data_IF_719957899742
#
_entry.id   IF_719957899742
#
_cell.length_a   1.000
_cell.length_b   1.000
_cell.length_c   1.000
_cell.angle_alpha   90.00
_cell.angle_beta   90.00
_cell.angle_gamma   90.00
#
_symmetry.space_group_name_H-M   'P 1'
#
loop_
_entity.id
_entity.type
_entity.pdbx_description
1 polymer ?
#
# COMPACT_ATOMS: atom_id res chain seq x y z
N UNK A 1 70.66 -26.12 -8.89
CA UNK A 1 69.81 -27.10 -8.07
C UNK A 1 69.50 -25.99 -6.29
N UNK A 2 67.60 -26.06 -6.60
CA UNK A 2 67.52 -24.64 -5.69
C UNK A 2 66.33 -25.32 -5.19
N UNK A 3 65.40 -26.03 -4.75
CA UNK A 3 64.44 -26.43 -4.40
C UNK A 3 63.37 -25.38 -3.23
N UNK A 4 62.14 -25.40 -3.71
CA UNK A 4 61.50 -24.41 -3.42
C UNK A 4 60.94 -25.74 -1.69
N UNK A 5 60.55 -24.53 -0.58
CA UNK A 5 59.62 -25.07 0.15
C UNK A 5 59.19 -23.75 1.09
N UNK A 6 57.78 -23.51 0.54
CA UNK A 6 57.24 -22.32 1.52
C UNK A 6 56.25 -23.07 1.84
N UNK A 7 56.23 -23.42 3.29
CA UNK A 7 54.97 -24.64 3.70
C UNK A 7 54.81 -24.48 5.22
N UNK A 8 54.67 -22.72 5.27
CA UNK A 8 53.80 -22.81 6.56
C UNK A 8 53.05 -21.46 6.84
N UNK A 9 51.33 -20.99 6.50
CA UNK A 9 50.35 -20.17 6.97
C UNK A 9 49.31 -20.28 6.73
N UNK A 10 48.55 -21.55 7.03
CA UNK A 10 46.96 -21.41 7.08
C UNK A 10 46.47 -22.39 7.95
N UNK A 11 46.58 -22.12 8.66
CA UNK A 11 46.33 -23.21 10.43
C UNK A 11 45.61 -22.54 11.54
N UNK A 12 45.10 -21.01 11.62
CA UNK A 12 44.68 -20.50 13.18
C UNK A 12 43.77 -19.59 12.85
N UNK A 13 42.67 -19.87 12.38
CA UNK A 13 41.26 -19.33 12.70
C UNK A 13 40.16 -20.53 13.20
N UNK A 14 40.05 -21.16 13.65
CA UNK A 14 38.85 -22.15 14.01
C UNK A 14 38.85 -22.66 15.42
N UNK A 15 39.18 -21.41 15.89
CA UNK A 15 39.30 -22.11 17.72
C UNK A 15 39.06 -21.04 18.75
N UNK A 16 38.02 -20.04 18.66
CA UNK A 16 37.36 -19.42 19.51
C UNK A 16 35.67 -19.09 19.33
N UNK A 17 34.74 -20.14 19.33
CA UNK A 17 33.52 -19.75 19.47
C UNK A 17 32.62 -20.11 20.58
N UNK A 18 32.58 -20.76 21.59
CA UNK A 18 31.65 -20.78 22.23
C UNK A 18 31.52 -20.45 23.77
N UNK A 19 32.03 -18.86 23.56
CA UNK A 19 31.38 -18.23 24.59
C UNK A 19 30.02 -16.78 24.54
N UNK A 20 29.07 -17.00 23.93
CA UNK A 20 28.12 -15.93 24.50
C UNK A 20 26.95 -16.78 23.41
N UNK A 21 26.00 -17.21 24.78
CA UNK A 21 24.84 -17.62 24.69
C UNK A 21 23.27 -16.18 24.97
N UNK A 22 23.87 -15.17 24.20
CA UNK A 22 23.09 -14.30 24.07
C UNK A 22 22.26 -14.75 22.61
N UNK A 23 20.97 -15.43 23.20
CA UNK A 23 20.17 -15.53 22.02
C UNK A 23 20.07 -14.27 21.01
N UNK A 24 20.42 -14.54 19.35
CA UNK A 24 20.37 -13.07 18.69
C UNK A 24 19.25 -12.67 18.52
N UNK A 25 18.93 -11.30 19.08
CA UNK A 25 16.99 -10.63 18.59
C UNK A 25 17.35 -11.24 17.33
N UNK A 26 15.77 -11.63 17.10
CA UNK A 26 15.38 -12.38 15.87
C UNK A 26 15.39 -10.86 15.42
N UNK A 27 16.08 -10.37 14.68
CA UNK A 27 16.11 -9.19 13.60
C UNK A 27 15.10 -9.54 12.72
N UNK A 28 14.19 -8.40 12.67
CA UNK A 28 13.28 -8.07 11.84
C UNK A 28 13.27 -8.74 10.67
N UNK A 29 12.24 -10.23 10.52
CA UNK A 29 12.48 -10.64 9.37
C UNK A 29 11.58 -10.10 7.91
N UNK A 30 11.16 -9.02 8.29
CA UNK A 30 10.22 -8.14 7.45
C UNK A 30 11.65 -6.88 6.49
N UNK A 31 12.62 -6.69 6.78
CA UNK A 31 13.78 -6.01 5.88
C UNK A 31 13.58 -6.48 4.30
N UNK A 32 13.60 -5.66 3.66
CA UNK A 32 13.36 -6.12 2.05
C UNK A 32 14.69 -6.64 1.59
N UNK A 33 15.06 -7.64 0.81
CA UNK A 33 15.93 -8.10 0.08
C UNK A 33 16.18 -6.96 -1.04
N UNK A 34 17.87 -6.51 -0.63
CA UNK A 34 18.22 -5.65 -1.43
C UNK A 34 18.81 -6.19 -3.12
N UNK A 35 19.68 -5.28 -3.50
CA UNK A 35 20.11 -5.31 -5.13
C UNK A 35 21.46 -6.00 -4.33
N UNK A 36 22.07 -5.82 -3.46
CA UNK A 36 23.50 -6.15 -2.95
C UNK A 36 22.75 -7.75 -2.32
N UNK A 37 21.90 -8.40 -1.93
CA UNK A 37 21.27 -9.45 -1.20
C UNK A 37 21.15 -9.99 -2.76
N UNK A 38 20.62 -9.70 -3.55
CA UNK A 38 20.50 -10.53 -4.71
C UNK A 38 21.42 -10.90 -5.65
N UNK A 39 22.79 -9.59 -5.48
CA UNK A 39 23.91 -10.66 -6.14
C UNK A 39 24.61 -11.51 -5.23
N UNK A 40 24.57 -11.23 -4.09
CA UNK A 40 25.56 -12.40 -2.90
C UNK A 40 24.54 -13.68 -3.34
N UNK A 41 22.93 -13.60 -3.25
CA UNK A 41 22.33 -15.10 -3.36
C UNK A 41 22.89 -15.71 -5.21
N UNK A 42 22.85 -14.71 -5.83
CA UNK A 42 23.25 -15.28 -7.31
C UNK A 42 24.84 -15.90 -7.15
N UNK A 43 25.80 -15.04 -7.22
CA UNK A 43 27.20 -16.04 -6.75
C UNK A 43 27.27 -16.79 -5.38
N UNK A 44 26.57 -17.13 -4.77
CA UNK A 44 26.17 -18.37 -3.54
C UNK A 44 25.78 -19.55 -4.48
N UNK A 45 24.85 -19.35 -5.59
CA UNK A 45 24.37 -20.43 -6.10
C UNK A 45 24.98 -20.94 -7.77
N UNK A 46 25.87 -20.00 -7.76
CA UNK A 46 26.45 -20.45 -8.54
C UNK A 46 27.96 -21.26 -8.46
N UNK A 47 28.03 -20.88 -7.10
CA UNK A 47 29.05 -21.90 -6.13
C UNK A 47 28.02 -22.95 -5.62
N UNK A 48 26.99 -23.43 -6.03
CA UNK A 48 25.97 -24.28 -5.69
C UNK A 48 26.12 -24.71 -4.00
N UNK A 49 26.05 -23.57 -3.14
CA UNK A 49 25.47 -23.23 -2.05
C UNK A 49 24.14 -23.78 -1.79
N UNK A 50 23.66 -24.02 -1.03
CA UNK A 50 22.24 -24.46 -0.33
C UNK A 50 21.64 -23.47 0.27
N UNK A 51 20.28 -23.52 -0.08
CA UNK A 51 19.21 -21.84 0.43
C UNK A 51 19.19 -22.32 1.45
N UNK A 52 19.59 -23.09 2.35
CA UNK A 52 19.87 -23.27 4.11
C UNK A 52 21.30 -22.17 4.45
N UNK A 53 22.02 -22.52 3.91
CA UNK A 53 23.83 -21.78 3.98
C UNK A 53 23.53 -20.96 4.09
N UNK A 54 22.96 -20.29 2.33
CA UNK A 54 23.27 -18.91 2.02
C UNK A 54 21.89 -17.76 3.06
N UNK A 55 20.80 -18.56 3.60
CA UNK A 55 19.83 -18.02 4.42
C UNK A 55 20.35 -17.53 5.49
N UNK A 56 21.24 -18.62 6.36
CA UNK A 56 22.48 -18.11 7.28
C UNK A 56 23.15 -17.09 7.28
N UNK A 57 24.02 -17.60 6.65
CA UNK A 57 24.97 -16.06 5.63
C UNK A 57 24.17 -14.48 5.94
N UNK A 58 23.10 -14.91 5.47
CA UNK A 58 22.29 -13.20 5.14
C UNK A 58 21.38 -13.11 6.24
N UNK A 59 21.35 -13.96 7.41
CA UNK A 59 20.30 -13.71 8.53
C UNK A 59 19.10 -13.83 8.30
N UNK A 60 18.71 -14.22 7.26
CA UNK A 60 17.10 -14.35 6.84
C UNK A 60 16.41 -16.09 7.32
N UNK A 61 15.32 -16.08 7.37
CA UNK A 61 14.20 -17.57 7.58
C UNK A 61 14.75 -18.20 6.33
N UNK A 62 14.69 -19.40 5.69
CA UNK A 62 14.43 -20.10 4.78
C UNK A 62 13.61 -19.97 4.12
N UNK A 63 12.06 -19.59 4.25
CA UNK A 63 10.70 -19.81 3.66
C UNK A 63 11.20 -17.98 2.95
N UNK A 64 11.33 -16.80 3.58
CA UNK A 64 12.01 -16.01 3.06
C UNK A 64 12.66 -15.92 1.96
N UNK A 65 13.59 -16.48 1.83
CA UNK A 65 14.57 -16.78 0.88
C UNK A 65 14.14 -17.46 -0.31
N UNK A 66 13.54 -18.44 0.20
CA UNK A 66 12.74 -19.52 -1.14
C UNK A 66 11.51 -18.59 -1.70
N UNK A 67 10.88 -17.86 -1.26
CA UNK A 67 9.68 -17.18 -2.17
C UNK A 67 10.01 -16.33 -2.92
N UNK A 68 11.59 -15.68 -2.00
CA UNK A 68 12.47 -14.61 -2.54
C UNK A 68 12.89 -15.01 -4.24
N UNK A 69 14.10 -15.86 -3.87
CA UNK A 69 14.46 -16.75 -4.81
C UNK A 69 13.60 -17.41 -6.15
N UNK A 70 12.76 -17.85 -5.67
CA UNK A 70 11.43 -17.79 -6.87
C UNK A 70 11.01 -16.77 -7.42
N UNK A 71 10.80 -15.78 -6.93
CA UNK A 71 10.54 -14.67 -7.37
C UNK A 71 11.19 -13.89 -8.30
N UNK A 72 12.92 -14.29 -8.02
CA UNK A 72 13.68 -13.34 -8.60
C UNK A 72 13.94 -14.17 -10.01
N UNK A 73 14.32 -15.44 -9.61
CA UNK A 73 14.92 -16.55 -10.92
C UNK A 73 13.46 -16.50 -11.78
N UNK A 74 11.99 -16.33 -11.46
CA UNK A 74 10.80 -16.24 -12.25
C UNK A 74 11.18 -14.73 -13.49
N UNK A 75 11.49 -14.12 -12.55
CA UNK A 75 11.82 -12.49 -13.23
C UNK A 75 12.64 -12.40 -14.14
N UNK A 76 13.63 -13.51 -13.84
CA UNK A 76 15.10 -12.92 -15.04
C UNK A 76 14.81 -14.06 -15.73
N UNK A 77 13.94 -15.14 -15.72
CA UNK A 77 13.77 -16.18 -16.98
C UNK A 77 12.92 -15.42 -17.79
N UNK A 78 12.31 -14.02 -17.84
CA UNK A 78 11.15 -13.75 -18.60
C UNK A 78 10.20 -14.16 -18.15
N UNK A 79 10.51 -14.81 -17.59
CA UNK A 79 8.49 -16.21 -17.15
C UNK A 79 8.04 -15.70 -16.44
N UNK A 80 7.92 -13.83 -15.72
CA UNK A 80 6.66 -12.86 -16.11
C UNK A 80 6.46 -12.69 -17.00
N UNK A 81 5.77 -13.25 -17.73
CA UNK A 81 5.08 -13.18 -18.95
C UNK A 81 3.71 -12.49 -18.09
N UNK A 82 3.58 -11.21 -18.16
CA UNK A 82 2.80 -9.58 -17.98
C UNK A 82 1.72 -10.46 -17.06
N UNK A 83 1.24 -10.67 -16.13
CA UNK A 83 0.17 -11.63 -15.55
C UNK A 83 -1.05 -10.85 -16.20
N UNK A 84 -1.52 -11.64 -17.47
CA UNK A 84 -2.23 -11.46 -18.48
C UNK A 84 -3.61 -10.77 -17.81
N UNK A 85 -3.62 -9.86 -17.80
CA UNK A 85 -4.30 -8.88 -17.33
C UNK A 85 -5.70 -9.54 -17.27
N UNK A 86 -5.84 -10.12 -15.60
CA UNK A 86 -6.75 -11.27 -15.55
C UNK A 86 -8.34 -10.34 -15.93
N UNK A 87 -8.41 -11.35 -17.50
CA UNK A 87 -9.57 -10.60 -18.38
C UNK A 87 -10.73 -10.82 -16.64
N UNK A 88 -11.27 -9.39 -16.66
CA UNK A 88 -12.70 -9.42 -16.00
C UNK A 88 -13.63 -9.62 -16.68
N UNK A 89 -14.46 -11.01 -16.40
CA UNK A 89 -15.42 -11.37 -16.42
C UNK A 89 -16.47 -10.51 -16.50
N UNK A 90 -17.34 -9.92 -17.30
CA UNK A 90 -18.26 -9.15 -17.37
C UNK A 90 -19.98 -10.26 -16.86
N UNK A 91 -20.72 -9.10 -16.75
CA UNK A 91 -22.11 -10.58 -16.46
C UNK A 91 -22.96 -10.59 -17.93
N UNK A 92 -22.25 -9.92 -19.13
CA UNK A 92 -22.61 -11.50 -20.49
C UNK A 92 -21.50 -12.22 -20.30
N UNK A 93 -20.27 -12.41 -19.99
CA UNK A 93 -19.50 -13.70 -19.69
C UNK A 93 -20.21 -15.16 -19.37
N UNK A 94 -21.08 -14.20 -18.09
CA UNK A 94 -21.84 -15.46 -17.08
C UNK A 94 -22.84 -15.60 -17.65
N UNK A 95 -23.66 -14.61 -18.61
CA UNK A 95 -24.82 -14.95 -19.05
C UNK A 95 -24.40 -16.01 -20.15
N UNK A 96 -23.47 -16.15 -21.30
CA UNK A 96 -23.39 -17.28 -22.19
C UNK A 96 -22.70 -18.19 -21.56
N UNK A 97 -22.13 -18.16 -20.52
CA UNK A 97 -21.67 -19.02 -19.79
C UNK A 97 -22.95 -20.22 -19.72
N UNK A 98 -23.89 -19.39 -18.78
CA UNK A 98 -24.93 -19.99 -18.41
C UNK A 98 -26.31 -20.79 -19.41
N UNK A 99 -26.21 -19.84 -20.91
CA UNK A 99 -26.99 -20.23 -21.57
C UNK A 99 -26.46 -21.54 -22.15
N UNK A 100 -24.77 -21.77 -22.88
CA UNK A 100 -24.08 -22.78 -22.71
C UNK A 100 -24.55 -24.04 -22.14
N UNK A 101 -24.36 -23.76 -20.72
CA UNK A 101 -24.70 -24.75 -19.86
C UNK A 101 -26.20 -25.56 -20.31
N UNK A 102 -27.09 -24.52 -20.38
CA UNK A 102 -28.22 -24.88 -20.41
C UNK A 102 -28.65 -25.65 -21.49
N UNK A 103 -28.36 -25.26 -23.17
CA UNK A 103 -28.22 -25.99 -23.81
C UNK A 103 -27.70 -27.49 -24.14
N UNK A 104 -27.10 -27.75 -22.78
CA UNK A 104 -26.47 -28.96 -22.40
C UNK A 104 -24.86 -29.42 -22.88
N UNK A 105 -24.32 -28.32 -23.07
CA UNK A 105 -22.56 -28.27 -23.54
C UNK A 105 -22.25 -28.91 -22.22
N UNK A 106 -21.04 -29.54 -22.26
CA UNK A 106 -20.34 -30.10 -21.16
C UNK A 106 -18.91 -28.69 -20.57
N UNK A 107 -18.98 -28.41 -19.40
CA UNK A 107 -18.12 -27.27 -18.82
C UNK A 107 -16.81 -27.24 -19.60
N UNK A 108 -16.52 -28.58 -19.90
CA UNK A 108 -15.28 -28.17 -21.03
C UNK A 108 -15.46 -27.81 -22.12
N UNK A 109 -16.25 -27.66 -22.68
CA UNK A 109 -16.66 -27.40 -24.12
C UNK A 109 -17.24 -25.76 -24.07
N UNK A 110 -17.93 -25.15 -22.87
CA UNK A 110 -17.72 -24.50 -22.73
C UNK A 110 -16.83 -23.59 -22.44
N UNK A 111 -16.02 -23.81 -21.57
CA UNK A 111 -14.38 -23.84 -21.57
C UNK A 111 -13.51 -22.78 -22.90
N UNK A 112 -14.01 -24.08 -23.58
CA UNK A 112 -12.79 -24.34 -24.64
C UNK A 112 -13.79 -22.77 -25.77
N UNK A 113 -14.48 -22.76 -25.65
CA UNK A 113 -15.83 -22.12 -26.86
C UNK A 113 -15.38 -20.48 -26.15
N UNK A 114 -15.49 -20.02 -25.01
CA UNK A 114 -15.35 -19.07 -24.29
C UNK A 114 -13.73 -18.78 -24.62
N UNK A 115 -13.05 -19.47 -25.02
CA UNK A 115 -11.37 -19.51 -25.07
C UNK A 115 -10.63 -19.32 -23.32
N UNK A 116 -11.47 -19.75 -22.55
CA UNK A 116 -11.07 -19.31 -20.62
C UNK A 116 -10.37 -21.56 -20.22
N UNK A 117 -9.66 -20.98 -19.14
CA UNK A 117 -9.51 -22.38 -18.39
C UNK A 117 -10.46 -22.60 -17.47
N UNK A 118 -10.60 -24.04 -17.39
CA UNK A 118 -12.05 -24.71 -16.68
C UNK A 118 -12.10 -23.87 -15.38
N UNK A 119 -10.35 -23.82 -14.91
CA UNK A 119 -10.68 -22.89 -13.24
C UNK A 119 -10.68 -21.87 -13.63
N UNK A 120 -11.07 -20.50 -14.43
CA UNK A 120 -11.16 -19.97 -14.71
C UNK A 120 -12.96 -19.74 -14.70
N UNK A 121 -13.90 -20.95 -15.66
CA UNK A 121 -15.11 -20.94 -16.15
C UNK A 121 -15.89 -21.03 -14.71
N UNK A 122 -15.23 -22.16 -13.55
CA UNK A 122 -15.76 -22.40 -12.23
C UNK A 122 -15.58 -21.32 -11.16
N UNK A 123 -14.67 -20.05 -11.34
CA UNK A 123 -14.46 -18.77 -11.19
C UNK A 123 -16.01 -18.26 -12.02
N UNK A 124 -16.47 -18.11 -12.96
CA UNK A 124 -17.20 -17.33 -13.51
C UNK A 124 -18.52 -17.74 -12.95
N UNK A 125 -18.90 -19.00 -12.80
CA UNK A 125 -19.63 -19.62 -12.65
C UNK A 125 -20.09 -19.84 -11.17
N UNK A 126 -19.10 -19.79 -10.21
CA UNK A 126 -19.43 -20.42 -8.98
C UNK A 126 -19.32 -19.01 -7.65
N UNK A 127 -18.67 -18.19 -8.38
CA UNK A 127 -18.04 -16.87 -7.47
C UNK A 127 -19.18 -15.76 -7.41
N UNK A 128 -20.45 -15.43 -6.60
CA UNK A 128 -21.14 -14.56 -6.80
C UNK A 128 -20.27 -13.33 -6.59
N UNK A 129 -19.26 -13.24 -6.13
CA UNK A 129 -18.61 -12.10 -5.92
C UNK A 129 -18.36 -11.56 -7.49
N UNK A 130 -17.55 -11.99 -8.33
CA UNK A 130 -17.37 -11.91 -9.46
C UNK A 130 -18.66 -11.54 -10.13
N UNK A 131 -20.09 -12.16 -10.29
CA UNK A 131 -21.20 -11.71 -10.48
C UNK A 131 -22.08 -10.13 -9.86
N UNK A 132 -21.08 -9.64 -8.24
CA UNK A 132 -21.84 -8.79 -7.94
C UNK A 132 -20.60 -7.52 -8.53
N UNK A 133 -19.94 -7.61 -9.01
CA UNK A 133 -18.93 -6.39 -9.42
C UNK A 133 -18.42 -6.40 -11.09
N UNK A 134 -19.19 -6.59 -11.99
CA UNK A 134 -19.05 -5.96 -13.50
C UNK A 134 -20.10 -4.62 -12.50
N UNK A 135 -19.44 -3.68 -12.50
CA UNK A 135 -19.51 -2.28 -11.37
C UNK A 135 -20.53 -1.91 -12.64
N UNK A 136 -21.91 -2.15 -13.13
CA UNK A 136 -22.44 -0.88 -13.86
C UNK A 136 -22.46 0.00 -13.52
N UNK A 137 -21.54 0.86 -14.76
CA UNK A 137 -21.61 2.32 -14.40
C UNK A 137 -23.25 2.58 -14.20
N UNK A 138 -23.61 3.61 -12.97
CA UNK A 138 -24.66 3.78 -12.75
C UNK A 138 -25.06 4.38 -14.41
N UNK A 139 -26.63 4.09 -14.59
CA UNK A 139 -26.84 4.74 -15.82
C UNK A 139 -27.48 6.02 -15.35
N UNK A 140 -27.59 6.93 -16.04
CA UNK A 140 -28.13 8.42 -16.05
C UNK A 140 -29.89 8.06 -15.34
N UNK A 141 -30.53 7.20 -15.64
CA UNK A 141 -31.49 6.98 -15.33
C UNK A 141 -31.33 6.36 -13.82
N UNK A 142 -30.70 5.71 -13.39
CA UNK A 142 -30.14 5.60 -12.07
C UNK A 142 -29.57 7.11 -11.24
N UNK A 143 -28.66 7.27 -11.96
CA UNK A 143 -28.25 8.71 -11.36
C UNK A 143 -29.23 9.54 -10.72
N UNK A 144 -30.30 9.90 -11.87
CA UNK A 144 -31.97 10.73 -11.79
C UNK A 144 -32.49 10.49 -10.55
N UNK A 145 -32.81 8.85 -10.82
CA UNK A 145 -33.23 8.44 -9.48
C UNK A 145 -32.62 8.72 -8.11
N UNK A 146 -31.62 8.44 -7.51
CA UNK A 146 -30.96 8.82 -6.72
C UNK A 146 -30.74 10.43 -6.58
N UNK A 147 -31.03 10.91 -7.29
CA UNK A 147 -30.52 12.56 -7.26
C UNK A 147 -32.02 12.98 -6.57
N UNK A 148 -33.49 12.13 -7.36
CA UNK A 148 -34.46 12.83 -7.20
C UNK A 148 -35.21 12.84 -5.91
N UNK A 149 -35.22 11.30 -5.40
CA UNK A 149 -35.24 10.71 -4.14
C UNK A 149 -34.39 11.35 -3.18
N UNK A 150 -33.60 11.96 -3.41
CA UNK A 150 -32.33 12.67 -2.19
C UNK A 150 -32.86 14.15 -2.21
N UNK A 151 -33.42 14.90 -3.09
CA UNK A 151 -33.43 16.02 -3.28
C UNK A 151 -35.01 16.33 -2.92
N UNK A 152 -36.12 15.65 -3.17
CA UNK A 152 -37.22 15.87 -3.18
C UNK A 152 -37.96 15.05 -1.81
N UNK A 153 -37.38 13.79 -1.75
CA UNK A 153 -37.92 12.34 -0.72
C UNK A 153 -36.78 13.13 0.90
N UNK A 154 -35.88 13.75 0.50
CA UNK A 154 -34.84 14.03 1.76
C UNK A 154 -34.16 12.58 2.25
N UNK A 155 -34.38 11.43 1.76
CA UNK A 155 -34.08 10.06 2.23
C UNK A 155 -32.64 9.84 2.62
N UNK A 156 -32.27 9.52 3.65
CA UNK A 156 -30.67 9.30 3.99
C UNK A 156 -29.66 8.15 2.97
N UNK A 157 -28.58 8.30 2.98
CA UNK A 157 -28.01 7.64 1.91
C UNK A 157 -28.10 5.79 2.67
N UNK A 158 -28.45 5.55 3.40
CA UNK A 158 -28.88 4.00 4.27
C UNK A 158 -29.93 3.72 3.47
N UNK A 159 -31.08 4.51 3.43
CA UNK A 159 -32.44 4.03 3.05
C UNK A 159 -32.25 4.01 1.46
N UNK A 160 -31.45 5.33 0.57
CA UNK A 160 -31.12 5.24 -0.57
C UNK A 160 -30.48 3.86 -1.02
N UNK A 161 -29.36 3.26 0.07
CA UNK A 161 -28.84 2.32 -0.58
C UNK A 161 -29.98 0.85 -0.97
N UNK A 162 -30.78 0.71 0.60
CA UNK A 162 -31.75 -0.23 0.65
C UNK A 162 -32.80 -0.06 -0.29
N UNK A 163 -33.43 1.25 -0.95
CA UNK A 163 -34.15 1.60 -1.85
C UNK A 163 -33.74 0.99 -3.51
N UNK A 164 -32.48 1.36 -4.27
CA UNK A 164 -32.33 1.22 -5.00
C UNK A 164 -31.43 0.13 -5.18
N UNK A 165 -31.08 -0.55 -4.63
CA UNK A 165 -29.83 -1.76 -4.25
C UNK A 165 -28.57 -1.45 -4.48
N UNK A 166 -28.68 -0.05 -4.43
CA UNK A 166 -26.74 0.32 -4.68
C UNK A 166 -26.08 -0.03 -3.71
N UNK A 167 -24.51 -0.05 -3.32
CA UNK A 167 -23.84 0.04 -2.45
C UNK A 167 -24.14 1.71 -1.53
N UNK A 168 -23.96 1.63 -0.40
CA UNK A 168 -23.82 2.79 0.67
C UNK A 168 -22.77 3.58 -0.21
N UNK A 169 -21.58 3.27 -0.68
CA UNK A 169 -20.48 4.05 -1.10
C UNK A 169 -20.80 4.08 -2.61
N UNK A 170 -21.19 3.59 -3.60
CA UNK A 170 -21.56 4.32 -4.36
C UNK A 170 -22.57 5.36 -4.35
N UNK A 171 -23.64 5.15 -4.09
CA UNK A 171 -24.67 6.20 -3.92
C UNK A 171 -23.52 7.71 -3.20
N UNK A 172 -22.69 7.29 -2.20
CA UNK A 172 -22.32 8.51 -1.64
C UNK A 172 -21.09 9.30 -2.66
N UNK A 173 -20.76 8.52 -3.83
CA UNK A 173 -19.75 8.96 -4.73
C UNK A 173 -20.66 10.02 -5.63
N UNK A 174 -21.59 8.98 -6.13
CA UNK A 174 -22.86 9.57 -7.00
C UNK A 174 -23.23 11.05 -6.36
N UNK A 175 -23.92 10.67 -5.24
CA UNK A 175 -24.51 12.16 -4.90
C UNK A 175 -23.44 13.35 -4.71
N UNK A 176 -21.90 12.72 -4.28
CA UNK A 176 -20.79 14.15 -4.32
C UNK A 176 -20.64 14.37 -5.41
N UNK A 177 -20.87 13.74 -6.72
CA UNK A 177 -19.95 14.13 -7.78
C UNK A 177 -21.25 15.14 -8.34
N UNK A 178 -22.57 14.44 -7.91
CA UNK A 178 -23.53 15.30 -9.32
C UNK A 178 -24.14 16.37 -8.34
N UNK A 179 -24.23 16.11 -6.93
CA UNK A 179 -24.90 17.17 -5.79
C UNK A 179 -24.23 18.59 -5.59
N UNK A 180 -23.10 18.46 -6.18
CA UNK A 180 -21.30 19.33 -5.55
C UNK A 180 -21.37 18.92 -4.48
N UNK A 181 -21.75 17.75 -3.78
CA UNK A 181 -21.30 17.23 -2.45
C UNK A 181 -20.75 18.71 -1.60
N UNK A 182 -21.74 19.41 -1.28
CA UNK A 182 -21.82 20.39 -0.45
C UNK A 182 -20.26 20.65 -0.19
N UNK A 183 -19.66 21.32 -1.41
CA UNK A 183 -18.01 21.66 -0.75
C UNK A 183 -17.27 20.25 -0.68
N UNK A 184 -15.98 21.25 -0.57
CA UNK A 184 -14.40 21.30 0.10
C UNK A 184 -15.17 22.05 1.19
N UNK A 185 -15.85 21.10 2.52
CA UNK A 185 -16.61 22.33 3.78
C UNK A 185 -14.96 23.05 4.21
N UNK A 186 -13.85 23.01 3.51
CA UNK A 186 -13.38 24.28 3.32
C UNK A 186 -12.03 23.95 2.02
N UNK A 187 -12.71 24.46 1.18
CA UNK A 187 -11.01 24.46 0.60
C UNK A 187 -10.52 25.07 1.36
N UNK A 188 -9.54 24.82 2.05
CA UNK A 188 -8.82 24.61 3.68
C UNK A 188 -8.52 26.71 3.54
N UNK A 189 -8.89 27.42 3.97
CA UNK A 189 -9.13 29.24 4.28
C UNK A 189 -7.21 29.29 4.24
N UNK A 190 -7.12 29.56 3.84
CA UNK A 190 -5.44 29.73 3.81
C UNK A 190 -5.16 30.18 5.03
N UNK A 191 -4.51 29.65 6.03
CA UNK A 191 -3.98 30.37 7.20
C UNK A 191 -3.49 31.90 7.19
N UNK A 192 -3.89 32.75 7.58
CA UNK A 192 -3.14 33.89 7.56
C UNK A 192 -2.14 33.88 8.39
N UNK A 193 -0.97 34.77 8.71
CA UNK A 193 0.12 35.15 9.38
C UNK A 193 -0.23 35.30 10.89
N UNK A 194 -1.37 35.68 11.10
CA UNK A 194 -1.55 36.36 12.38
C UNK A 194 -2.66 35.32 13.24
N UNK A 195 -3.06 34.18 11.90
CA UNK A 195 -3.61 32.20 12.81
C UNK A 195 -2.66 31.60 12.73
N UNK A 196 -1.33 31.77 12.13
CA UNK A 196 -0.25 30.81 12.55
C UNK A 196 0.25 31.39 13.62
N UNK A 197 0.75 32.61 14.29
CA UNK A 197 1.10 33.28 15.45
C UNK A 197 0.35 33.18 16.52
N UNK A 198 -1.09 32.80 16.23
CA UNK A 198 -1.82 32.77 17.29
C UNK A 198 -1.56 30.90 17.84
N UNK A 199 -1.63 30.05 16.65
CA UNK A 199 -1.59 28.60 16.74
C UNK A 199 -0.20 28.53 17.43
N UNK A 200 1.02 29.07 17.26
CA UNK A 200 2.06 28.94 17.55
C UNK A 200 1.99 29.63 19.15
N UNK A 201 1.53 30.13 19.55
CA UNK A 201 1.42 30.79 21.02
C UNK A 201 0.90 29.99 21.30
N UNK A 202 -0.59 29.40 21.42
CA UNK A 202 -1.45 28.35 22.20
C UNK A 202 -0.43 26.97 22.18
N UNK A 203 0.32 26.38 21.11
CA UNK A 203 1.07 25.40 21.42
C UNK A 203 2.41 25.74 22.42
N UNK A 204 2.56 26.93 22.25
CA UNK A 204 3.94 27.17 23.32
C UNK A 204 3.41 27.15 24.68
N UNK A 205 1.81 27.42 24.79
CA UNK A 205 1.14 27.48 26.33
C UNK A 205 1.16 25.95 26.80
N UNK A 206 0.88 25.12 25.65
CA UNK A 206 0.90 23.56 26.15
C UNK A 206 -0.44 23.36 25.67
N UNK A 207 -1.73 24.28 25.43
CA UNK A 207 -2.46 23.78 24.74
C UNK A 207 -2.90 22.52 23.76
N UNK A 208 -3.68 21.84 23.69
CA UNK A 208 -4.25 20.65 23.05
C UNK A 208 -4.86 21.08 21.79
N UNK A 209 -5.12 20.23 20.71
CA UNK A 209 -5.45 20.83 19.25
C UNK A 209 -6.82 20.60 19.44
N UNK A 210 -7.27 20.63 20.50
CA UNK A 210 -9.28 20.68 21.06
C UNK A 210 -9.53 22.16 21.43
N UNK A 211 -8.47 22.45 22.51
CA UNK A 211 -8.27 23.86 23.24
C UNK A 211 -8.27 24.72 22.40
N UNK A 212 -6.93 24.78 21.04
CA UNK A 212 -6.83 25.25 20.19
C UNK A 212 -7.69 25.56 19.16
N UNK A 213 -8.65 24.67 18.81
CA UNK A 213 -9.65 24.83 18.02
C UNK A 213 -11.02 25.49 18.32
N UNK A 214 -11.04 25.65 19.67
CA UNK A 214 -11.92 26.51 20.36
C UNK A 214 -11.58 27.61 20.56
N UNK A 215 -10.72 28.02 20.43
CA UNK A 215 -9.72 29.61 20.38
C UNK A 215 -9.60 30.00 19.00
N UNK A 216 -10.29 29.22 18.15
CA UNK A 216 -9.71 29.20 16.54
C UNK A 216 -11.35 29.47 16.11
N UNK A 217 -12.17 29.67 16.14
CA UNK A 217 -13.27 30.20 15.37
C UNK A 217 -13.56 29.56 13.95
N UNK A 218 -13.72 29.14 13.09
CA UNK A 218 -14.02 28.56 11.99
C UNK A 218 -12.82 27.47 11.30
N UNK A 219 -11.85 27.41 12.15
CA UNK A 219 -10.75 25.95 11.87
C UNK A 219 -11.36 24.78 13.01
N UNK A 220 -10.99 23.69 12.13
CA UNK A 220 -11.41 22.38 12.69
C UNK A 220 -9.61 22.08 13.42
N UNK A 221 -10.02 20.76 14.36
CA UNK A 221 -8.95 20.23 15.07
C UNK A 221 -8.03 19.52 14.22
N UNK A 222 -8.37 19.24 13.00
CA UNK A 222 -7.77 18.33 12.11
C UNK A 222 -7.00 19.82 11.36
N UNK A 223 -7.42 20.43 10.68
CA UNK A 223 -6.91 21.19 9.97
C UNK A 223 -5.80 22.38 11.18
N UNK A 224 -6.22 22.54 12.27
CA UNK A 224 -4.83 23.08 13.02
C UNK A 224 -3.82 22.01 13.67
N UNK A 225 -3.86 20.49 13.74
CA UNK A 225 -3.04 19.58 13.51
C UNK A 225 -2.31 19.28 12.27
N UNK A 226 -2.71 19.29 11.19
CA UNK A 226 -2.13 19.89 10.04
C UNK A 226 -1.67 20.45 9.61
N UNK A 227 -1.86 21.96 9.96
CA UNK A 227 -1.30 23.36 9.47
C UNK A 227 -0.20 23.33 10.20
N UNK A 228 -0.24 22.80 12.07
CA UNK A 228 1.19 22.84 12.77
C UNK A 228 2.30 22.04 12.27
N UNK A 229 1.91 20.44 11.87
CA UNK A 229 2.79 19.78 11.70
C UNK A 229 3.22 20.39 10.32
N UNK A 230 3.18 21.35 9.59
CA UNK A 230 3.53 21.31 8.13
C UNK A 230 4.56 22.54 8.94
N UNK A 231 4.31 23.27 9.36
CA UNK A 231 4.94 24.23 10.19
C UNK A 231 6.35 23.53 10.99
N UNK A 232 6.13 22.53 11.67
CA UNK A 232 7.36 22.29 12.10
C UNK A 232 8.24 21.14 10.63
N UNK A 233 7.75 20.92 9.96
CA UNK A 233 8.30 20.39 9.10
C UNK A 233 9.07 21.45 7.83
N UNK A 234 8.84 22.54 7.86
CA UNK A 234 9.47 23.61 7.01
C UNK A 234 10.00 24.35 7.77
N UNK A 235 9.96 24.63 9.44
CA UNK A 235 10.95 25.19 9.93
C UNK A 235 11.79 24.00 10.83
N UNK A 236 11.70 22.39 10.60
CA UNK A 236 13.35 21.75 10.75
C UNK A 236 14.02 22.51 10.07
N UNK A 237 13.74 22.77 8.60
CA UNK A 237 14.74 22.73 8.12
C UNK A 237 15.32 24.58 8.19
N UNK A 238 15.10 25.07 8.71
CA UNK A 238 15.59 26.23 9.45
C UNK A 238 16.59 26.15 11.15
N UNK A 239 16.09 25.37 11.71
CA UNK A 239 17.06 24.73 12.83
C UNK A 239 18.09 24.05 12.64
N UNK A 240 18.59 24.04 11.49
CA UNK A 240 19.60 23.00 10.96
C UNK A 240 20.87 24.12 9.76
N UNK A 241 20.07 25.52 9.95
CA UNK A 241 21.20 26.22 9.16
C UNK A 241 21.73 27.73 9.85
N UNK A 242 21.18 27.74 11.10
CA UNK A 242 21.86 28.85 11.79
C UNK A 242 22.77 28.33 13.59
N UNK A 243 23.96 27.50 13.39
CA UNK A 243 24.82 27.79 14.38
C UNK A 243 26.07 28.42 13.77
N UNK A 244 26.05 29.32 12.76
CA UNK A 244 27.50 30.12 12.58
C UNK A 244 26.68 31.89 12.54
N UNK A 245 26.92 32.65 13.55
CA UNK A 245 26.99 34.08 13.10
C UNK A 245 26.93 34.83 15.06
N UNK A 246 28.63 34.80 15.15
CA UNK A 246 28.33 36.38 15.55
C UNK A 246 28.29 36.29 17.40
N UNK A 247 29.32 36.35 17.98
CA UNK A 247 30.32 36.84 19.11
C UNK A 247 29.93 38.08 19.17
N UNK A 248 28.32 38.52 20.48
CA UNK A 248 28.65 40.12 19.97
C UNK A 248 28.55 40.19 21.29
N UNK A 249 29.97 40.68 21.20
CA UNK A 249 30.78 41.95 22.51
C UNK A 249 29.49 42.86 23.10
N UNK A 250 29.53 42.86 24.26
CA UNK A 250 28.68 43.74 24.94
C UNK A 250 29.81 45.24 25.12
N UNK A 251 29.52 46.39 25.13
CA UNK A 251 30.85 47.04 25.79
C UNK A 251 30.28 47.39 27.26
N UNK A 252 30.88 47.75 28.20
CA UNK A 252 31.01 47.99 29.83
C UNK A 252 29.90 48.75 30.18
#
# INVERSE_FOLDING_TARGET
MFTHSYSQSLRSWCTNRLQSLVLPRLHSTRRAYTDADDKFILACRGQKKTLRAIAEDLNRTLPSLESHVYNTMRRKQGGIQPIRPKRLFTNEDVNEAREMLATGLSRRDVARKMRVSNGQLRVILDNPRSQRQAKHALSEADIAKIISLRTEKKLTRSELARQTGWSFSTIRRTLWKRLGGAQRSSAALPYTAQEDDQLLTYRRQGLNYRETAALMPGRTVGSIGDRYRTYLRDNKHYSDVKEDDGDVHSPP
#
